data_IF_280653586547
#
_entry.id   IF_280653586547
#
_cell.length_a   1.000
_cell.length_b   1.000
_cell.length_c   1.000
_cell.angle_alpha   90.00
_cell.angle_beta   90.00
_cell.angle_gamma   90.00
#
_symmetry.space_group_name_H-M   'P 1'
#
loop_
_entity.id
_entity.type
_entity.pdbx_description
1 polymer ?
#
# COMPACT_ATOMS: atom_id res chain seq x y z
N UNK A 1 -40.45 9.26 -38.11
CA UNK A 1 -39.98 8.22 -37.07
C UNK A 1 -38.53 8.03 -37.34
N UNK A 2 -37.68 8.67 -37.18
CA UNK A 2 -37.02 9.08 -35.85
C UNK A 2 -36.29 7.98 -34.99
N UNK A 3 -35.25 7.72 -35.43
CA UNK A 3 -34.38 6.58 -35.07
C UNK A 3 -34.01 7.52 -34.15
N UNK A 4 -33.94 8.05 -33.09
CA UNK A 4 -33.20 9.05 -31.82
C UNK A 4 -32.38 8.00 -31.37
N UNK A 5 -31.13 7.60 -31.69
CA UNK A 5 -29.99 7.63 -30.77
C UNK A 5 -29.57 8.11 -29.71
N UNK A 6 -29.70 7.87 -28.57
CA UNK A 6 -29.27 8.71 -27.30
C UNK A 6 -30.02 7.95 -26.07
N UNK A 7 -29.30 6.80 -25.44
CA UNK A 7 -29.21 6.04 -24.10
C UNK A 7 -27.58 6.04 -24.07
N UNK A 8 -26.95 7.05 -23.17
CA UNK A 8 -26.27 6.74 -22.65
C UNK A 8 -25.17 5.66 -22.62
N UNK A 9 -23.62 5.76 -22.32
CA UNK A 9 -22.72 5.73 -21.81
C UNK A 9 -22.58 5.94 -20.62
N UNK A 10 -23.03 5.64 -19.50
CA UNK A 10 -22.94 6.07 -17.78
C UNK A 10 -21.88 4.33 -17.47
N UNK A 11 -20.49 4.93 -17.82
CA UNK A 11 -19.31 4.40 -17.15
C UNK A 11 -19.53 4.45 -15.80
N UNK A 12 -20.17 3.22 -15.45
CA UNK A 12 -20.33 2.45 -14.57
C UNK A 12 -18.97 2.51 -13.80
N UNK A 13 -19.10 3.43 -13.35
CA UNK A 13 -17.69 3.57 -11.33
C UNK A 13 -17.46 1.87 -10.92
N UNK A 14 -16.96 0.92 -11.06
CA UNK A 14 -16.99 -0.55 -10.99
C UNK A 14 -16.30 -0.13 -9.24
N UNK A 15 -17.19 0.23 -8.73
CA UNK A 15 -17.84 -0.58 -7.16
C UNK A 15 -16.66 -1.44 -6.40
N UNK A 16 -15.74 -1.09 -5.98
CA UNK A 16 -15.00 -2.52 -5.61
C UNK A 16 -16.00 -3.09 -4.27
N UNK A 17 -16.82 -3.97 -4.96
CA UNK A 17 -17.99 -4.50 -3.42
C UNK A 17 -17.01 -5.09 -2.68
N UNK A 18 -16.74 -5.30 -1.49
CA UNK A 18 -15.91 -6.05 -0.77
C UNK A 18 -17.24 -6.79 -0.28
N UNK A 19 -17.08 -7.85 -0.07
CA UNK A 19 -17.96 -9.02 0.55
C UNK A 19 -17.89 -8.96 2.21
N UNK A 20 -19.04 -8.69 2.74
CA UNK A 20 -19.17 -8.83 4.21
C UNK A 20 -19.22 -10.24 4.42
N UNK A 21 -18.79 -10.69 5.81
CA UNK A 21 -19.18 -11.84 6.40
C UNK A 21 -19.49 -11.47 7.71
N UNK A 22 -20.17 -12.36 7.84
CA UNK A 22 -21.56 -12.67 9.38
C UNK A 22 -20.56 -12.95 10.50
N UNK A 23 -19.38 -13.20 10.27
CA UNK A 23 -18.54 -13.86 11.29
C UNK A 23 -17.41 -13.58 12.42
N UNK A 24 -17.64 -12.93 14.00
CA UNK A 24 -16.90 -12.21 14.50
C UNK A 24 -15.10 -12.23 14.50
N UNK A 25 -14.90 -13.90 14.50
CA UNK A 25 -13.48 -14.17 14.50
C UNK A 25 -12.79 -13.99 13.36
N UNK A 26 -13.47 -13.06 12.44
CA UNK A 26 -13.21 -13.17 10.82
C UNK A 26 -12.50 -11.72 10.90
N UNK A 27 -12.71 -10.42 11.90
CA UNK A 27 -13.00 -9.51 11.59
C UNK A 27 -11.21 -8.90 11.75
N UNK A 28 -10.42 -9.75 12.76
CA UNK A 28 -8.76 -9.08 13.07
C UNK A 28 -7.89 -9.35 11.74
N UNK A 29 -8.40 -10.92 10.65
CA UNK A 29 -8.10 -10.83 9.96
C UNK A 29 -8.33 -10.59 8.68
N UNK A 30 -9.10 -9.70 8.66
CA UNK A 30 -9.80 -8.84 7.40
C UNK A 30 -8.99 -7.80 7.44
N UNK A 31 -8.90 -7.11 8.86
CA UNK A 31 -7.99 -5.46 8.95
C UNK A 31 -6.84 -6.02 8.97
N UNK A 32 -5.85 -6.98 9.12
CA UNK A 32 -4.74 -7.78 8.78
C UNK A 32 -4.59 -7.42 7.46
N UNK A 33 -5.57 -8.26 6.74
CA UNK A 33 -5.21 -8.22 5.37
C UNK A 33 -5.31 -7.20 4.73
N UNK A 34 -5.96 -6.05 4.40
CA UNK A 34 -6.78 -4.92 4.80
C UNK A 34 -5.02 -3.58 4.68
N UNK A 35 -4.92 -3.68 5.87
CA UNK A 35 -3.44 -3.32 6.19
C UNK A 35 -2.40 -3.84 5.49
N UNK A 36 -2.16 -4.90 5.32
CA UNK A 36 -1.25 -5.52 4.35
C UNK A 36 -1.19 -5.12 3.08
N UNK A 37 -2.63 -4.91 2.14
CA UNK A 37 -3.10 -3.92 0.52
C UNK A 37 -2.46 -2.35 1.12
N UNK A 38 -3.02 -1.91 2.14
CA UNK A 38 -2.10 -0.93 2.22
C UNK A 38 -1.03 -0.10 2.17
N UNK A 39 -0.57 -1.35 2.71
CA UNK A 39 1.30 -1.10 3.68
C UNK A 39 1.85 -1.43 1.94
N UNK A 40 1.23 -1.85 1.05
CA UNK A 40 1.91 -2.24 -0.64
C UNK A 40 1.91 -1.28 -1.68
N UNK A 41 1.01 -0.48 -1.42
CA UNK A 41 0.08 0.60 -2.02
C UNK A 41 1.19 1.32 -2.21
N UNK A 42 2.21 1.88 -1.22
CA UNK A 42 3.09 2.65 -1.60
C UNK A 42 2.20 4.50 -0.92
N UNK A 43 1.10 4.40 -1.11
CA UNK A 43 0.15 5.47 -0.59
C UNK A 43 0.36 6.36 0.72
N UNK A 44 0.13 5.45 1.50
CA UNK A 44 0.54 6.24 2.94
C UNK A 44 1.66 5.89 3.24
N UNK A 45 3.15 5.06 3.40
CA UNK A 45 4.35 5.08 3.35
C UNK A 45 4.59 4.64 2.37
N UNK A 46 5.50 5.37 1.30
CA UNK A 46 6.06 5.11 0.30
C UNK A 46 7.41 4.37 0.73
N UNK A 47 8.18 3.10 -0.48
CA UNK A 47 8.90 2.05 -0.09
C UNK A 47 9.64 2.35 0.64
N UNK A 48 10.34 3.68 -0.14
CA UNK A 48 11.64 3.86 -0.06
C UNK A 48 12.12 4.52 1.79
N UNK A 49 10.98 4.89 2.11
CA UNK A 49 10.50 5.76 3.04
C UNK A 49 10.80 4.95 4.83
N UNK A 50 11.41 5.04 6.00
CA UNK A 50 10.46 4.66 7.22
C UNK A 50 9.70 4.91 7.58
N UNK A 51 8.62 4.34 8.20
CA UNK A 51 7.61 4.58 8.99
C UNK A 51 7.37 5.96 10.09
N UNK A 52 8.62 5.41 10.85
CA UNK A 52 8.79 6.71 11.79
C UNK A 52 9.16 7.89 11.04
N UNK A 53 9.59 7.47 10.28
CA UNK A 53 9.91 9.41 9.46
C UNK A 53 8.66 9.71 8.76
N UNK A 54 7.46 8.86 8.21
CA UNK A 54 6.12 9.90 7.99
C UNK A 54 6.04 10.98 8.88
N UNK A 55 5.41 11.39 7.82
CA UNK A 55 4.34 12.59 9.28
C UNK A 55 3.41 12.46 9.83
N UNK A 56 3.10 12.56 10.81
CA UNK A 56 1.74 12.18 11.87
C UNK A 56 0.71 12.73 11.22
N UNK A 57 0.57 13.63 10.08
CA UNK A 57 -0.76 13.83 9.80
C UNK A 57 -1.21 12.70 8.94
N UNK A 58 -0.07 12.51 7.77
CA UNK A 58 0.10 10.91 6.97
C UNK A 58 -0.74 9.86 7.46
N UNK A 59 -0.16 9.75 8.70
CA UNK A 59 -0.41 8.77 9.67
C UNK A 59 -1.95 8.54 9.77
N UNK A 60 -2.31 9.43 10.59
CA UNK A 60 -4.03 10.40 10.94
C UNK A 60 -4.44 9.72 9.60
N UNK A 61 -4.01 10.70 8.37
CA UNK A 61 -5.13 10.06 7.18
C UNK A 61 -5.04 8.62 6.83
N UNK A 62 -4.44 7.79 7.38
CA UNK A 62 -4.28 6.14 7.35
C UNK A 62 -5.24 5.74 8.84
N UNK A 63 -5.31 6.38 9.32
CA UNK A 63 -5.97 6.26 10.58
C UNK A 63 -7.53 5.95 10.35
N UNK A 64 -8.22 7.70 9.87
CA UNK A 64 -9.33 7.87 9.68
C UNK A 64 -9.64 6.86 9.16
N UNK A 65 -9.03 6.80 7.72
CA UNK A 65 -9.57 5.63 6.65
C UNK A 65 -10.08 4.02 6.57
N UNK A 66 -9.03 3.72 7.83
CA UNK A 66 -8.86 2.34 8.33
C UNK A 66 -10.42 2.67 9.25
N UNK A 67 -10.57 3.36 10.29
CA UNK A 67 -12.17 3.89 11.00
C UNK A 67 -13.37 3.76 9.91
N UNK A 68 -12.88 4.52 9.05
CA UNK A 68 -13.75 4.23 7.76
C UNK A 68 -14.51 2.97 7.46
N UNK A 69 -13.72 1.68 8.06
CA UNK A 69 -14.18 0.75 7.44
C UNK A 69 -14.16 -0.27 8.03
N UNK A 70 -13.64 -0.31 9.95
CA UNK A 70 -13.40 -0.80 10.28
C UNK A 70 -13.96 -0.39 12.08
N UNK A 71 -14.97 -0.67 12.90
CA UNK A 71 -14.62 -0.45 13.85
C UNK A 71 -13.35 -0.10 15.10
N UNK A 72 -12.70 0.52 15.06
CA UNK A 72 -11.59 0.65 16.06
C UNK A 72 -11.57 1.95 17.10
N UNK A 73 -11.68 0.92 18.59
CA UNK A 73 -11.37 1.98 19.59
C UNK A 73 -10.06 2.80 19.55
N UNK A 74 -10.44 3.84 19.97
CA UNK A 74 -9.44 4.84 19.76
C UNK A 74 -7.93 4.40 20.84
N UNK A 75 -7.76 3.37 21.84
CA UNK A 75 -6.86 2.53 22.51
C UNK A 75 -6.18 1.74 22.02
N UNK A 76 -6.92 1.40 20.84
CA UNK A 76 -6.03 0.20 19.49
C UNK A 76 -5.01 1.38 18.74
N UNK A 77 -5.95 2.73 18.27
CA UNK A 77 -5.33 3.05 17.08
C UNK A 77 -3.14 2.93 17.48
N UNK A 78 -2.83 3.24 18.53
CA UNK A 78 -1.30 3.06 18.36
C UNK A 78 -1.02 1.67 18.00
N UNK A 79 -1.75 0.79 18.49
CA UNK A 79 -1.52 -0.57 18.13
C UNK A 79 -1.32 -0.40 16.36
N UNK A 80 -2.55 -0.47 15.61
CA UNK A 80 -2.73 0.02 14.19
C UNK A 80 -1.47 0.60 13.37
N UNK A 81 -1.29 1.90 13.95
CA UNK A 81 -0.20 2.15 13.39
C UNK A 81 1.55 1.80 13.23
N UNK A 82 1.64 1.05 14.83
CA UNK A 82 2.01 0.30 14.83
C UNK A 82 2.81 -1.17 13.93
N UNK A 83 1.15 -2.12 13.67
CA UNK A 83 1.03 -3.19 13.15
C UNK A 83 1.77 -2.66 11.56
N UNK A 84 0.99 -1.34 10.71
CA UNK A 84 1.14 -1.21 9.60
C UNK A 84 2.18 -1.00 9.46
N UNK A 85 3.53 -0.15 10.46
CA UNK A 85 4.52 0.38 10.29
C UNK A 85 5.46 -1.30 10.04
N UNK A 86 5.20 -2.24 10.86
CA UNK A 86 5.77 -3.83 10.72
C UNK A 86 5.27 -4.00 9.49
N UNK A 87 4.75 -4.20 8.62
CA UNK A 87 3.75 -4.33 7.37
C UNK A 87 4.36 -4.08 6.66
N UNK A 88 5.11 -2.27 6.34
CA UNK A 88 5.78 -1.69 5.32
C UNK A 88 7.05 -1.83 5.53
N UNK A 89 8.02 -2.40 6.64
CA UNK A 89 8.88 -2.96 7.22
C UNK A 89 8.93 -4.09 6.13
N UNK A 90 8.07 -5.27 6.44
CA UNK A 90 8.14 -6.43 5.97
C UNK A 90 8.35 -6.72 4.56
N UNK A 91 7.08 -5.74 3.65
CA UNK A 91 7.11 -5.55 2.17
C UNK A 91 7.84 -5.01 1.98
N UNK A 92 8.69 -4.01 2.34
CA UNK A 92 10.21 -3.57 2.08
C UNK A 92 11.34 -4.75 2.23
N UNK A 93 11.34 -5.23 3.03
CA UNK A 93 12.20 -6.57 2.90
C UNK A 93 11.97 -7.48 1.97
N UNK A 94 10.96 -7.85 1.49
CA UNK A 94 10.75 -9.08 0.74
C UNK A 94 11.05 -8.53 -0.50
N UNK A 95 10.41 -7.49 -0.72
CA UNK A 95 10.89 -6.70 -2.07
C UNK A 95 12.68 -6.37 -2.27
N UNK A 96 13.63 -6.02 -1.55
CA UNK A 96 14.74 -6.27 -1.37
C UNK A 96 15.31 -7.42 -1.87
N UNK A 97 14.90 -8.48 -1.34
CA UNK A 97 15.29 -9.99 -1.38
C UNK A 97 14.58 -10.44 -2.58
N UNK A 98 13.81 -10.28 -3.01
CA UNK A 98 13.35 -10.90 -4.53
C UNK A 98 14.07 -9.85 -5.74
N UNK A 99 14.04 -9.35 -5.55
CA UNK A 99 14.31 -7.94 -7.29
C UNK A 99 15.57 -7.21 -6.58
N UNK A 100 15.89 -7.51 -5.63
CA UNK A 100 17.13 -6.24 -5.72
C UNK A 100 18.66 -7.81 -6.04
N UNK A 101 19.57 -6.98 -6.47
CA UNK A 101 20.75 -7.93 -7.34
C UNK A 101 22.02 -6.69 -7.14
N UNK A 102 22.49 -7.20 -6.24
CA UNK A 102 23.66 -5.91 -5.95
C UNK A 102 25.11 -6.03 -7.19
N UNK A 103 24.79 -6.97 -8.26
CA UNK A 103 25.58 -7.40 -9.06
C UNK A 103 25.47 -6.63 -10.66
N UNK A 104 23.61 -6.11 -10.49
CA UNK A 104 23.55 -5.60 -11.76
C UNK A 104 23.58 -3.65 -11.74
N UNK A 105 24.21 -3.51 -12.60
CA UNK A 105 23.79 -2.11 -12.91
C UNK A 105 22.61 -1.03 -12.23
N UNK A 106 22.71 0.16 -11.87
CA UNK A 106 21.72 1.04 -11.79
C UNK A 106 20.57 1.05 -12.79
N UNK A 107 21.13 0.75 -13.91
CA UNK A 107 19.79 1.32 -15.36
C UNK A 107 18.84 -0.34 -15.07
N UNK A 108 19.69 -1.21 -15.42
CA UNK A 108 19.13 -2.82 -15.41
C UNK A 108 18.00 -3.08 -13.54
N UNK A 109 19.21 -2.54 -12.73
CA UNK A 109 18.29 -2.85 -11.51
C UNK A 109 16.57 -2.28 -11.46
N UNK A 110 17.13 -0.85 -11.90
CA UNK A 110 15.80 -0.09 -12.13
C UNK A 110 14.45 -0.63 -12.87
N UNK A 111 15.00 -1.50 -14.09
CA UNK A 111 13.92 -2.06 -15.43
C UNK A 111 13.92 -3.24 -14.67
N UNK A 112 14.18 -4.13 -13.61
CA UNK A 112 13.69 -5.32 -13.09
C UNK A 112 12.76 -4.64 -11.83
N UNK A 113 11.87 -3.89 -11.80
CA UNK A 113 10.46 -3.66 -11.10
C UNK A 113 9.59 -4.25 -10.93
N UNK A 114 9.59 -4.57 -9.81
CA UNK A 114 8.10 -5.09 -8.92
C UNK A 114 6.57 -4.57 -9.83
N UNK A 115 5.74 -5.51 -10.23
CA UNK A 115 4.75 -4.55 -11.05
C UNK A 115 4.10 -3.77 -9.96
N UNK A 116 3.85 -4.77 -8.57
CA UNK A 116 3.13 -3.99 -7.11
C UNK A 116 3.81 -2.46 -6.69
N UNK A 117 5.64 -2.25 -7.56
CA UNK A 117 5.81 -0.44 -6.60
C UNK A 117 5.37 -0.22 -7.83
N UNK A 118 5.48 1.06 -7.63
CA UNK A 118 5.06 2.37 -8.18
C UNK A 118 6.72 2.63 -8.73
N UNK A 119 7.20 3.01 -10.22
CA UNK A 119 8.05 3.04 -10.62
C UNK A 119 8.99 4.35 -10.04
N UNK A 120 8.53 5.48 -9.95
CA UNK A 120 8.93 6.81 -9.34
C UNK A 120 9.91 6.24 -7.87
N UNK A 121 9.05 5.27 -7.19
CA UNK A 121 9.16 4.69 -5.41
C UNK A 121 10.43 3.81 -5.77
N UNK A 122 10.03 3.42 -6.75
CA UNK A 122 11.43 1.85 -7.05
C UNK A 122 12.85 2.64 -7.34
N UNK A 123 12.68 3.33 -8.20
CA UNK A 123 13.94 4.15 -8.80
C UNK A 123 14.88 5.12 -7.12
N UNK A 124 13.82 5.50 -6.38
CA UNK A 124 14.39 6.16 -5.23
C UNK A 124 14.97 4.94 -4.48
N UNK A 125 14.40 3.86 -4.23
CA UNK A 125 14.43 3.02 -3.20
C UNK A 125 15.80 2.06 -3.69
N UNK A 126 15.66 1.69 -5.33
CA UNK A 126 17.19 0.86 -5.30
C UNK A 126 18.54 2.18 -5.38
N UNK A 127 18.21 3.29 -5.67
CA UNK A 127 19.00 4.69 -5.37
C UNK A 127 19.82 4.77 -4.00
N UNK A 128 18.82 4.64 -3.15
CA UNK A 128 18.60 4.57 -1.42
C UNK A 128 20.21 3.15 -1.49
N UNK A 129 19.39 1.93 -1.36
CA UNK A 129 20.14 0.83 -1.82
C UNK A 129 21.77 0.97 -2.43
N UNK A 130 21.90 1.12 -2.95
CA UNK A 130 23.47 1.64 -3.66
C UNK A 130 24.03 1.88 -2.88
N UNK A 131 23.47 4.07 -2.72
CA UNK A 131 24.30 4.75 -1.96
C UNK A 131 24.61 4.17 -0.50
N UNK A 132 24.20 3.36 0.58
CA UNK A 132 24.12 2.46 1.20
C UNK A 132 25.68 1.35 0.88
N UNK A 133 26.09 1.10 -0.08
CA UNK A 133 27.41 0.17 -0.46
C UNK A 133 28.40 0.89 -1.00
N UNK A 134 28.08 2.54 -0.97
CA UNK A 134 29.29 3.12 -1.30
C UNK A 134 29.68 3.93 -0.50
#
# INVERSE_FOLDING_TARGET
MDGLENENDELVEEEFEVPQPENEEDKGSKLTHFMGTLSRSGKYCPIYKAWNKVKDTKKQTLLDFIKTKFDIPEDEEGWILQSFGKKVKNWRARVKERYYDPSLSLQKQISFRPKQVQKKQWRRLVKYWIKIKS
#
